data_IF_892099924127
#
_entry.id   IF_892099924127
#
_cell.length_a   1.000
_cell.length_b   1.000
_cell.length_c   1.000
_cell.angle_alpha   90.00
_cell.angle_beta   90.00
_cell.angle_gamma   90.00
#
_symmetry.space_group_name_H-M   'P 1'
#
loop_
_entity.id
_entity.type
_entity.pdbx_description
1 polymer ?
#
# COMPACT_ATOMS: atom_id res chain seq x y z
N UNK A 1 10.39 44.46 -6.46
CA UNK A 1 10.29 42.34 -6.80
C UNK A 1 10.33 41.97 -5.61
N UNK A 2 9.38 42.46 -4.69
CA UNK A 2 9.07 41.49 -3.27
C UNK A 2 8.06 40.34 -2.67
N UNK A 3 7.00 41.02 -4.11
CA UNK A 3 5.46 40.86 -3.48
C UNK A 3 5.37 38.92 -4.46
N UNK A 4 6.26 39.18 -4.94
CA UNK A 4 6.62 37.35 -5.30
C UNK A 4 7.16 36.23 -4.44
N UNK A 5 8.44 36.85 -3.56
CA UNK A 5 8.47 36.28 -2.32
C UNK A 5 7.72 36.22 -1.28
N UNK A 6 6.97 36.77 -0.64
CA UNK A 6 5.95 36.73 0.17
C UNK A 6 4.98 35.66 0.02
N UNK A 7 4.02 35.96 -1.77
CA UNK A 7 3.74 35.27 -2.10
C UNK A 7 3.66 33.43 -1.65
N UNK A 8 4.83 33.75 -2.19
CA UNK A 8 5.67 31.98 -2.55
C UNK A 8 5.46 31.80 -0.83
N UNK A 9 6.00 32.50 0.21
CA UNK A 9 6.34 31.82 1.30
C UNK A 9 4.60 31.54 1.87
N UNK A 10 3.78 32.69 1.72
CA UNK A 10 2.23 32.57 1.96
C UNK A 10 2.01 30.85 1.56
N UNK A 11 2.20 30.97 0.22
CA UNK A 11 1.73 29.52 -0.46
C UNK A 11 2.43 28.64 -0.05
N UNK A 12 3.46 28.12 0.05
CA UNK A 12 4.33 27.11 0.90
C UNK A 12 3.80 27.14 2.28
N UNK A 13 3.73 27.89 3.17
CA UNK A 13 2.95 27.65 4.66
C UNK A 13 1.51 27.35 4.41
N UNK A 14 0.49 27.25 3.76
CA UNK A 14 -0.44 26.93 3.18
C UNK A 14 -0.94 25.61 2.65
N UNK A 15 0.30 25.30 1.71
CA UNK A 15 0.34 24.05 1.15
C UNK A 15 1.08 23.16 2.23
N UNK A 16 2.08 23.24 3.39
CA UNK A 16 2.65 22.49 4.51
C UNK A 16 1.18 22.10 5.10
N UNK A 17 0.64 23.48 6.12
CA UNK A 17 -0.16 23.00 6.72
C UNK A 17 -1.55 22.41 5.85
N UNK A 18 -1.97 22.38 5.11
CA UNK A 18 -3.00 21.24 4.59
C UNK A 18 -2.73 19.97 4.13
N UNK A 19 -1.35 19.63 3.79
CA UNK A 19 -0.72 18.63 3.53
C UNK A 19 -0.84 17.85 4.96
N UNK A 20 -0.28 18.68 6.26
CA UNK A 20 0.06 18.11 7.38
C UNK A 20 -1.71 17.95 7.86
N UNK A 21 -2.52 18.50 7.69
CA UNK A 21 -3.84 18.41 8.16
C UNK A 21 -4.69 17.53 7.14
N UNK A 22 -4.07 17.15 6.10
CA UNK A 22 -4.92 15.95 5.43
C UNK A 22 -4.36 14.62 5.89
N UNK A 23 -2.96 14.72 6.50
CA UNK A 23 -2.20 13.65 7.16
C UNK A 23 -2.74 12.85 8.62
N UNK A 24 -3.09 13.87 9.79
CA UNK A 24 -3.10 14.04 10.43
C UNK A 24 -4.69 13.17 10.37
N UNK A 25 -5.69 14.29 9.78
CA UNK A 25 -7.30 13.35 9.46
C UNK A 25 -7.01 12.44 9.33
N UNK A 26 -6.41 11.97 7.83
CA UNK A 26 -6.22 10.13 7.47
C UNK A 26 -5.58 9.56 8.22
N UNK A 27 -4.63 9.99 9.29
CA UNK A 27 -4.26 8.77 10.27
C UNK A 27 -5.28 8.56 11.49
N UNK A 28 -5.84 9.45 12.07
CA UNK A 28 -6.85 9.36 13.03
C UNK A 28 -7.78 8.98 12.37
N UNK A 29 -8.41 9.15 10.99
CA UNK A 29 -9.34 8.35 10.24
C UNK A 29 -9.09 7.01 10.30
N UNK A 30 -7.92 6.61 9.64
CA UNK A 30 -7.10 5.04 9.88
C UNK A 30 -7.72 4.35 11.56
N UNK A 31 -7.14 4.90 12.23
CA UNK A 31 -6.63 4.83 13.55
C UNK A 31 -8.74 4.08 14.01
N UNK A 32 -9.66 5.42 13.78
CA UNK A 32 -10.58 5.35 14.10
C UNK A 32 -11.37 4.07 13.81
N UNK A 33 -11.28 4.09 12.40
CA UNK A 33 -11.62 2.76 11.52
C UNK A 33 -11.29 1.49 11.88
N UNK A 34 -9.75 1.36 12.33
CA UNK A 34 -9.22 0.09 12.50
C UNK A 34 -10.03 -0.02 14.29
N UNK A 35 -9.96 0.61 15.24
CA UNK A 35 -11.09 0.48 16.36
C UNK A 35 -12.32 -0.23 16.29
N UNK A 36 -13.41 0.36 15.01
CA UNK A 36 -14.34 0.18 14.08
C UNK A 36 -14.10 -1.59 14.15
N UNK A 37 -13.55 -1.72 12.97
CA UNK A 37 -12.93 -3.34 12.38
C UNK A 37 -13.09 -3.81 13.36
N UNK A 38 -12.39 -3.76 14.50
CA UNK A 38 -11.35 -4.42 16.03
C UNK A 38 -12.76 -4.73 16.82
N UNK A 39 -14.08 -3.52 16.81
CA UNK A 39 -14.96 -4.40 17.88
C UNK A 39 -15.55 -5.26 16.78
N UNK A 40 -15.83 -4.96 15.69
CA UNK A 40 -17.08 -5.42 14.65
C UNK A 40 -16.30 -7.14 14.17
N UNK A 41 -15.28 -7.11 13.87
CA UNK A 41 -14.52 -8.70 13.94
C UNK A 41 -14.07 -9.22 14.85
N UNK A 42 -13.68 -8.60 15.99
CA UNK A 42 -13.20 -8.84 17.39
C UNK A 42 -11.75 -9.46 16.80
N UNK A 43 -10.62 -9.27 18.24
CA UNK A 43 -8.86 -9.01 17.99
C UNK A 43 -8.66 -10.83 16.65
N UNK A 44 -9.33 -11.50 17.48
CA UNK A 44 -8.73 -12.75 16.31
C UNK A 44 -8.05 -12.93 14.86
N UNK A 45 -9.68 -12.21 14.46
CA UNK A 45 -9.83 -12.53 12.90
C UNK A 45 -8.68 -11.38 12.74
N UNK A 46 -8.67 -9.93 13.63
CA UNK A 46 -6.95 -8.87 12.92
C UNK A 46 -6.03 -9.94 13.36
N UNK A 47 -6.23 -10.53 14.53
CA UNK A 47 -4.84 -11.22 14.52
C UNK A 47 -4.21 -11.93 13.18
N UNK A 48 -4.91 -12.56 12.91
CA UNK A 48 -4.91 -13.47 12.09
C UNK A 48 -4.84 -13.25 10.50
N UNK A 49 -5.47 -11.65 10.53
CA UNK A 49 -5.25 -11.47 9.23
C UNK A 49 -3.54 -10.44 8.84
N UNK A 50 -3.17 -9.77 10.42
CA UNK A 50 -2.15 -9.11 10.53
C UNK A 50 -1.13 -10.09 10.88
N UNK A 51 -1.12 -11.28 11.19
CA UNK A 51 0.65 -11.91 10.85
C UNK A 51 0.29 -12.51 9.32
N UNK A 52 -0.53 -12.60 8.28
CA UNK A 52 -0.37 -12.60 7.23
C UNK A 52 0.44 -11.26 6.63
N UNK A 53 -0.55 -10.01 6.53
CA UNK A 53 0.44 -9.21 6.20
C UNK A 53 1.41 -8.90 6.46
N UNK A 54 1.61 -8.92 7.81
CA UNK A 54 3.46 -8.89 8.31
C UNK A 54 4.48 -9.79 7.43
N UNK A 55 4.04 -11.04 6.87
CA UNK A 55 4.73 -11.65 5.78
C UNK A 55 4.80 -11.24 4.38
N UNK A 56 3.66 -10.53 4.17
CA UNK A 56 3.42 -9.85 2.73
C UNK A 56 3.99 -8.62 2.69
N UNK A 57 4.08 -7.98 3.79
CA UNK A 57 4.50 -6.54 3.80
C UNK A 57 6.22 -6.55 4.00
N UNK A 58 6.77 -7.57 4.81
CA UNK A 58 8.23 -7.84 4.47
C UNK A 58 8.96 -8.20 2.99
N UNK A 59 7.95 -9.24 1.66
CA UNK A 59 7.97 -9.34 0.84
C UNK A 59 8.07 -8.24 -0.22
N UNK A 60 7.31 -7.66 0.07
CA UNK A 60 7.29 -6.03 -0.75
C UNK A 60 7.99 -5.41 -1.39
N UNK A 61 8.81 -5.15 -0.03
CA UNK A 61 9.59 -4.36 0.52
C UNK A 61 11.17 -4.50 -0.28
N UNK A 62 10.95 -5.74 -0.40
CA UNK A 62 12.28 -6.01 -1.07
C UNK A 62 12.33 -5.92 -2.76
N UNK A 63 10.93 -5.82 -3.19
CA UNK A 63 10.73 -5.14 -4.36
C UNK A 63 10.62 -3.49 -4.52
N UNK A 64 10.26 -3.06 -3.77
CA UNK A 64 10.24 -0.84 -3.65
C UNK A 64 11.92 -1.09 -3.76
N UNK A 65 13.05 -1.60 -2.86
CA UNK A 65 14.25 -0.83 -2.61
C UNK A 65 14.74 -1.43 -3.75
N UNK A 66 14.70 -2.46 -4.47
CA UNK A 66 15.52 -2.82 -5.86
C UNK A 66 14.97 -2.14 -7.12
N UNK A 67 13.67 -1.99 -7.10
CA UNK A 67 13.69 -1.56 -8.73
C UNK A 67 12.82 -0.50 -8.73
N UNK A 68 12.50 -0.13 -8.20
CA UNK A 68 11.36 1.66 -7.93
C UNK A 68 12.77 2.53 -7.67
N UNK A 69 13.13 2.18 -6.58
CA UNK A 69 14.66 3.49 -6.11
C UNK A 69 15.78 3.27 -7.59
N UNK A 70 15.43 2.55 -8.54
CA UNK A 70 16.55 2.45 -9.77
C UNK A 70 16.07 3.94 -10.57
N UNK A 71 14.99 3.42 -10.74
CA UNK A 71 14.37 4.32 -11.77
C UNK A 71 14.43 5.45 -11.05
N UNK A 72 13.85 5.79 -9.80
CA UNK A 72 13.73 7.13 -9.20
C UNK A 72 15.22 8.32 -9.05
N UNK A 73 16.41 7.44 -8.76
CA UNK A 73 17.90 7.72 -9.05
C UNK A 73 18.69 7.63 -10.53
N UNK A 74 17.94 7.46 -11.44
CA UNK A 74 18.41 7.86 -12.72
C UNK A 74 18.50 8.54 -13.22
N UNK A 75 20.12 9.47 -13.33
CA UNK A 75 19.76 10.84 -14.11
C UNK A 75 19.14 11.15 -15.72
N UNK A 76 19.35 10.40 -16.39
CA UNK A 76 19.35 9.80 -17.48
C UNK A 76 18.06 9.96 -18.03
N UNK A 77 17.29 10.41 -19.30
CA UNK A 77 16.09 10.40 -19.70
C UNK A 77 15.16 9.19 -19.60
N UNK A 78 13.78 9.11 -19.42
CA UNK A 78 13.04 8.23 -18.88
C UNK A 78 12.34 7.97 -20.15
N UNK A 79 12.51 6.79 -20.76
CA UNK A 79 11.90 6.47 -22.20
C UNK A 79 10.64 5.70 -21.90
N UNK A 80 9.66 5.49 -22.55
CA UNK A 80 8.45 4.42 -22.25
C UNK A 80 8.88 3.10 -22.27
N UNK A 81 10.20 3.11 -22.51
CA UNK A 81 11.00 1.60 -22.76
C UNK A 81 11.60 1.30 -21.31
N UNK A 82 11.74 2.55 -20.86
CA UNK A 82 12.66 1.48 -18.91
C UNK A 82 11.14 1.84 -18.67
N UNK A 83 10.11 2.95 -18.63
CA UNK A 83 8.61 2.59 -17.92
C UNK A 83 8.46 0.40 -17.98
N UNK A 84 7.83 0.52 -19.05
CA UNK A 84 7.68 -1.10 -19.16
C UNK A 84 8.71 -1.91 -18.89
N UNK A 85 9.75 -1.97 -18.89
CA UNK A 85 10.87 -2.56 -18.41
C UNK A 85 11.04 -2.86 -16.83
N UNK A 86 10.75 -1.94 -16.43
CA UNK A 86 10.40 -1.73 -14.66
C UNK A 86 8.76 -2.22 -14.45
N UNK A 87 7.77 -2.55 -15.03
CA UNK A 87 7.24 -2.99 -14.95
C UNK A 87 6.83 -4.14 -14.81
N UNK A 88 7.43 -4.59 -16.30
CA UNK A 88 7.10 -6.18 -16.69
C UNK A 88 8.30 -6.16 -15.16
N UNK A 89 9.82 -6.29 -15.00
CA UNK A 89 10.51 -6.83 -13.93
C UNK A 89 9.68 -6.81 -12.57
N UNK A 90 9.04 -5.51 -12.10
CA UNK A 90 8.41 -5.67 -10.86
C UNK A 90 7.55 -6.91 -11.15
N UNK A 91 6.25 -6.77 -12.23
CA UNK A 91 4.92 -7.99 -12.18
C UNK A 91 5.50 -9.32 -12.12
N UNK A 92 6.90 -9.72 -12.88
CA UNK A 92 7.61 -10.58 -12.96
C UNK A 92 8.06 -11.19 -10.82
N UNK A 93 8.54 -9.87 -10.86
CA UNK A 93 9.23 -10.39 -9.26
C UNK A 93 8.40 -10.88 -7.90
N UNK A 94 6.98 -9.66 -8.11
CA UNK A 94 6.18 -10.23 -7.52
C UNK A 94 5.15 -11.37 -7.81
N UNK A 95 4.88 -11.66 -9.11
CA UNK A 95 4.35 -13.30 -9.49
C UNK A 95 5.66 -14.53 -8.88
N UNK A 96 6.82 -14.33 -9.24
CA UNK A 96 7.69 -15.10 -8.34
C UNK A 96 7.52 -15.17 -6.96
N UNK A 97 7.81 -14.25 -6.36
CA UNK A 97 7.18 -14.11 -4.63
C UNK A 97 5.97 -14.61 -4.38
N UNK A 98 5.13 -14.62 -5.24
CA UNK A 98 4.01 -15.34 -4.76
C UNK A 98 3.58 -16.74 -4.65
N UNK A 99 4.14 -17.63 -5.70
CA UNK A 99 4.61 -18.42 -5.89
C UNK A 99 4.64 -19.06 -4.79
N UNK A 100 6.15 -18.55 -4.62
CA UNK A 100 7.11 -18.55 -2.84
C UNK A 100 6.14 -18.99 -1.76
N UNK A 101 5.28 -17.57 -1.79
CA UNK A 101 4.17 -17.78 -0.37
C UNK A 101 3.26 -18.33 -0.72
N UNK A 102 2.83 -18.78 -1.63
CA UNK A 102 2.25 -19.86 -1.87
C UNK A 102 2.42 -21.04 -1.62
N UNK A 103 3.79 -21.62 -1.89
CA UNK A 103 4.33 -23.08 -1.52
C UNK A 103 4.36 -22.72 -0.11
N UNK A 104 5.25 -21.80 0.79
CA UNK A 104 5.00 -21.54 2.41
C UNK A 104 3.78 -21.16 2.79
N UNK A 105 2.47 -21.48 2.61
CA UNK A 105 1.27 -21.15 3.23
C UNK A 105 1.66 -22.29 4.25
N UNK A 106 1.43 -23.44 3.95
CA UNK A 106 1.72 -24.56 5.16
C UNK A 106 2.41 -24.74 6.61
N UNK A 107 3.80 -23.71 5.92
CA UNK A 107 4.89 -23.48 6.96
C UNK A 107 4.68 -22.29 7.91
N UNK A 108 4.03 -21.31 7.06
CA UNK A 108 2.96 -20.09 7.54
C UNK A 108 2.03 -20.14 8.86
N UNK A 109 1.82 -20.84 8.24
CA UNK A 109 0.50 -21.27 8.96
C UNK A 109 0.68 -21.91 10.32
N UNK A 110 1.30 -23.04 10.40
CA UNK A 110 2.10 -23.72 11.55
C UNK A 110 3.25 -22.86 12.05
N UNK A 111 3.94 -22.05 11.50
CA UNK A 111 4.62 -21.19 12.38
C UNK A 111 3.52 -20.17 13.72
N UNK A 112 2.71 -19.64 12.83
CA UNK A 112 1.67 -18.89 13.55
C UNK A 112 0.86 -19.80 14.53
N UNK A 113 0.93 -20.84 14.21
CA UNK A 113 -0.79 -21.49 14.98
C UNK A 113 -1.67 -21.33 14.46
N UNK A 114 -1.95 -20.80 13.28
CA UNK A 114 -3.30 -20.30 12.83
C UNK A 114 -3.42 -20.70 11.39
N UNK A 115 -4.35 -22.00 11.47
CA UNK A 115 -4.78 -22.86 10.18
C UNK A 115 -5.59 -22.21 9.21
N UNK A 116 -6.38 -20.73 9.65
CA UNK A 116 -7.02 -20.04 8.13
C UNK A 116 -6.26 -19.75 7.56
N UNK A 117 -4.56 -19.20 7.89
CA UNK A 117 -3.18 -18.71 6.88
C UNK A 117 -3.54 -19.39 5.84
N UNK A 118 -3.30 -20.69 5.75
CA UNK A 118 -3.08 -22.30 4.80
C UNK A 118 -3.46 -21.69 3.73
N UNK A 119 -4.94 -21.37 3.51
CA UNK A 119 -5.71 -20.82 2.65
C UNK A 119 -6.15 -19.46 2.07
N UNK A 120 -5.88 -18.42 3.05
CA UNK A 120 -5.56 -16.91 2.82
C UNK A 120 -4.42 -17.07 2.33
N UNK A 121 -3.53 -17.17 3.07
CA UNK A 121 -1.43 -16.15 2.02
C UNK A 121 -1.97 -16.26 1.08
N UNK A 122 -2.19 -17.42 -0.06
CA UNK A 122 -1.86 -17.28 -1.60
C UNK A 122 -2.61 -16.40 -1.76
N UNK A 123 -4.32 -15.91 -1.02
CA UNK A 123 -4.60 -14.89 -1.72
C UNK A 123 -4.41 -13.57 -1.30
N UNK A 124 -4.15 -13.47 0.12
CA UNK A 124 -3.45 -12.09 0.67
C UNK A 124 -2.11 -11.89 0.17
N UNK A 125 -1.52 -12.76 -0.55
CA UNK A 125 -0.11 -12.73 -1.41
C UNK A 125 -0.67 -12.42 -2.85
N UNK A 126 -1.99 -11.96 -3.47
CA UNK A 126 -2.37 -11.35 -4.58
C UNK A 126 -2.42 -10.03 -4.50
N UNK A 127 -2.24 -9.58 -3.38
CA UNK A 127 -2.17 -8.18 -3.28
C UNK A 127 -0.93 -7.39 -3.95
N UNK A 128 0.24 -8.24 -3.64
CA UNK A 128 1.19 -7.46 -3.87
C UNK A 128 1.58 -7.49 -5.64
N UNK A 129 0.84 -8.86 -5.91
CA UNK A 129 0.55 -8.82 -7.49
C UNK A 129 -0.21 -7.56 -8.14
N UNK A 130 -1.09 -7.44 -7.45
CA UNK A 130 -2.00 -6.11 -8.14
C UNK A 130 -1.21 -4.68 -7.64
N UNK A 131 -0.60 -4.44 -6.86
CA UNK A 131 0.25 -3.63 -6.04
C UNK A 131 1.12 -2.89 -7.55
N UNK A 132 1.88 -3.71 -8.28
CA UNK A 132 2.45 -3.63 -9.50
C UNK A 132 1.95 -2.75 -10.49
N UNK A 133 0.96 -2.48 -10.23
CA UNK A 133 -0.02 -1.69 -11.10
C UNK A 133 -0.43 -0.06 -10.48
N UNK A 134 -0.38 -0.11 -9.18
CA UNK A 134 -0.32 1.29 -8.71
C UNK A 134 0.82 1.64 -8.52
N UNK A 135 1.70 1.30 -8.45
CA UNK A 135 3.45 1.51 -7.95
C UNK A 135 4.32 2.17 -8.85
N UNK A 136 3.70 1.17 -10.12
CA UNK A 136 4.68 2.23 -11.41
C UNK A 136 4.57 3.56 -11.57
N UNK A 137 3.25 3.62 -11.37
CA UNK A 137 3.15 5.40 -11.91
C UNK A 137 3.39 5.85 -10.97
N UNK A 138 2.86 5.59 -9.39
CA UNK A 138 3.32 6.41 -8.23
C UNK A 138 4.87 6.71 -8.24
N UNK A 139 5.57 5.88 -8.81
CA UNK A 139 7.13 5.86 -8.60
C UNK A 139 7.40 6.93 -9.70
N UNK A 140 6.61 7.27 -10.76
CA UNK A 140 7.18 8.33 -11.81
C UNK A 140 6.73 9.21 -11.63
N UNK A 141 5.82 9.50 -10.68
CA UNK A 141 5.14 11.02 -10.04
C UNK A 141 6.00 11.07 -8.68
N UNK A 142 6.75 10.13 -7.91
CA UNK A 142 7.47 11.06 -7.12
C UNK A 142 9.09 11.05 -7.72
N UNK A 143 9.39 10.89 -9.55
CA UNK A 143 10.60 10.90 -9.90
C UNK A 143 10.09 12.36 -10.30
N UNK A 144 9.27 12.76 -11.20
CA UNK A 144 9.11 14.36 -11.60
C UNK A 144 8.52 14.54 -10.34
N UNK A 145 9.02 14.64 -9.45
CA UNK A 145 8.46 15.27 -7.98
C UNK A 145 6.92 16.05 -7.79
N UNK A 146 6.18 15.74 -8.50
CA UNK A 146 4.77 15.67 -8.60
C UNK A 146 3.98 14.76 -7.10
N UNK A 147 3.92 16.04 -6.31
CA UNK A 147 4.08 15.30 -4.78
C UNK A 147 2.79 15.57 -4.72
N UNK A 148 1.93 16.43 -5.24
CA UNK A 148 0.82 16.91 -5.24
C UNK A 148 -0.49 15.60 -5.89
N UNK A 149 -0.11 15.07 -7.13
CA UNK A 149 -0.54 14.40 -7.60
C UNK A 149 -0.63 13.12 -6.73
N UNK A 150 1.05 12.63 -6.63
CA UNK A 150 0.95 11.63 -5.61
C UNK A 150 0.22 11.40 -4.09
N UNK A 151 0.06 12.67 -3.07
CA UNK A 151 -0.39 13.17 -2.56
C UNK A 151 -2.28 12.68 -2.30
N UNK A 152 -2.79 12.98 -3.45
CA UNK A 152 -4.25 12.76 -4.03
C UNK A 152 -4.55 11.16 -4.22
N UNK A 153 -3.67 11.09 -4.68
CA UNK A 153 -3.62 8.93 -5.27
C UNK A 153 -3.82 8.58 -3.94
N UNK A 154 -2.93 9.01 -3.05
CA UNK A 154 -2.51 8.08 -1.52
C UNK A 154 -3.65 7.88 -0.66
N UNK A 155 -4.30 9.45 -1.12
CA UNK A 155 -5.54 9.54 0.31
C UNK A 155 -6.62 9.13 -0.32
N UNK A 156 -7.04 9.70 -1.65
CA UNK A 156 -8.06 8.77 -2.41
C UNK A 156 -8.18 6.81 -1.68
N UNK A 157 -6.96 6.50 -2.23
CA UNK A 157 -6.85 5.32 -1.68
C UNK A 157 -7.24 4.72 -0.17
N UNK A 158 -6.52 5.58 0.60
CA UNK A 158 -6.86 5.05 1.71
C UNK A 158 -8.33 5.36 2.77
N UNK A 159 -9.13 7.10 1.83
CA UNK A 159 -10.42 7.05 2.01
C UNK A 159 -11.67 5.96 1.41
N UNK A 160 -10.80 5.69 0.23
CA UNK A 160 -11.44 4.10 -0.04
C UNK A 160 -11.65 2.51 0.74
N UNK A 161 -10.46 2.28 1.15
CA UNK A 161 -10.15 1.22 1.85
C UNK A 161 -10.85 1.12 3.02
N UNK A 162 -11.11 2.12 3.90
CA UNK A 162 -11.62 1.86 5.26
C UNK A 162 -12.90 1.66 5.15
N UNK A 163 -14.06 2.32 4.27
CA UNK A 163 -15.37 1.96 3.98
C UNK A 163 -15.47 0.55 3.48
N UNK A 164 -14.96 -0.01 2.32
CA UNK A 164 -15.12 -1.10 1.69
C UNK A 164 -14.82 -2.21 2.82
N UNK A 165 -13.99 -2.13 3.40
CA UNK A 165 -13.14 -3.22 4.59
C UNK A 165 -14.73 -3.07 6.14
N UNK A 166 -15.17 -1.89 6.11
CA UNK A 166 -16.47 -2.13 6.73
C UNK A 166 -17.74 -2.77 6.00
N UNK A 167 -17.97 -2.47 4.98
CA UNK A 167 -18.79 -3.17 4.37
C UNK A 167 -18.82 -4.69 4.22
N UNK A 168 -17.73 -5.03 3.74
CA UNK A 168 -17.45 -6.49 3.88
C UNK A 168 -17.67 -6.99 4.95
N UNK A 169 -17.05 -6.07 6.29
CA UNK A 169 -17.28 -6.82 7.22
C UNK A 169 -18.56 -6.74 8.14
N UNK A 170 -19.69 -5.74 7.24
CA UNK A 170 -21.10 -5.78 7.49
C UNK A 170 -21.40 -6.75 6.89
N UNK A 171 -21.31 -7.63 5.61
CA UNK A 171 -22.36 -8.71 5.45
C UNK A 171 -21.60 -9.70 5.58
N UNK A 172 -20.60 -10.08 6.86
CA UNK A 172 -20.41 -11.26 7.33
C UNK A 172 -19.12 -11.75 6.93
N UNK A 173 -18.78 -11.48 6.26
CA UNK A 173 -17.24 -12.64 6.30
C UNK A 173 -16.20 -12.48 6.47
N UNK A 174 -16.66 -12.21 7.91
CA UNK A 174 -15.41 -12.31 8.89
C UNK A 174 -13.72 -11.90 9.05
N UNK A 175 -13.07 -13.14 9.54
CA UNK A 175 -11.81 -13.09 8.87
C UNK A 175 -11.61 -12.80 7.04
N UNK A 176 -12.40 -13.25 6.25
CA UNK A 176 -12.40 -13.38 5.05
C UNK A 176 -12.43 -11.85 4.28
N UNK A 177 -13.62 -10.85 5.04
CA UNK A 177 -13.76 -9.60 5.23
C UNK A 177 -12.14 -8.50 5.15
N UNK A 178 -11.22 -9.49 5.68
CA UNK A 178 -10.16 -8.67 5.58
C UNK A 178 -9.15 -8.74 4.48
N UNK A 179 -9.47 -9.99 4.31
CA UNK A 179 -8.91 -10.63 2.82
C UNK A 179 -8.78 -10.00 1.39
N UNK A 180 -10.59 -9.84 1.13
CA UNK A 180 -10.82 -9.42 -0.08
C UNK A 180 -10.97 -7.65 -0.31
#
# INVERSE_FOLDING_TARGET
MPDKQDKLEKQTKVGILWNTMSRVVGTFGQFIGGIFIARLLGPEEIGAFAMGMMVIGFATKFGEFGFHMGLVQRKDEVTAKHINSLFVMDLVFKIALWIIVWFSSPYIAQFFNEPRLLDAMPVIALYMVLECFSMTPLTLLRREMDFKSYSIIITAERLLVIPLAIVFALFGFQFWSLVY
#
